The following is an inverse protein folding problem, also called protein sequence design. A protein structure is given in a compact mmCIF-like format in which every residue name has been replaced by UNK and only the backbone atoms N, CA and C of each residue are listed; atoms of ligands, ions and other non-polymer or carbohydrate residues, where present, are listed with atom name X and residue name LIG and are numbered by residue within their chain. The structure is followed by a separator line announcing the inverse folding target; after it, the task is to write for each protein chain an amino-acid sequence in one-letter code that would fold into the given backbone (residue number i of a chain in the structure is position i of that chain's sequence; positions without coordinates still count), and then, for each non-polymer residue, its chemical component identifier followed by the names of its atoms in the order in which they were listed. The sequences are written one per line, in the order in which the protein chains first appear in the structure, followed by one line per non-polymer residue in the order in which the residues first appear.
data_IF_114779612031
#
_entry.id   IF_114779612031
#
_cell.length_a   1.000
_cell.length_b   1.000
_cell.length_c   1.000
_cell.angle_alpha   90.00
_cell.angle_beta   90.00
_cell.angle_gamma   90.00
#
_symmetry.space_group_name_H-M   'P 1'
#
loop_
_entity.id
_entity.type
_entity.pdbx_description
1 polymer ?
#
# COMPACT_ATOMS: atom_id res chain seq x y z
N UNK A 1 -1.67 -23.68 -10.24
CA UNK A 1 -1.93 -22.83 -8.07
C UNK A 1 -2.69 -21.50 -8.41
N UNK A 2 -3.16 -21.06 -7.72
CA UNK A 2 -3.97 -19.75 -7.48
C UNK A 2 -3.15 -18.85 -6.31
N UNK A 3 -3.56 -17.57 -7.18
CA UNK A 3 -2.72 -16.51 -6.23
C UNK A 3 -3.75 -15.38 -5.60
N UNK A 4 -3.68 -15.47 -4.39
CA UNK A 4 -4.62 -14.27 -3.15
C UNK A 4 -3.44 -13.66 -2.90
N UNK A 5 -4.34 -11.88 -2.95
CA UNK A 5 -3.84 -10.82 -2.53
C UNK A 5 -4.32 -9.93 -1.60
N UNK A 6 -4.53 -9.44 -0.27
CA UNK A 6 -5.09 -8.54 0.18
C UNK A 6 -4.68 -7.00 0.97
N UNK A 7 -5.26 -5.71 0.96
CA UNK A 7 -5.06 -5.37 1.58
C UNK A 7 -5.01 -5.30 2.54
N UNK A 8 -4.16 -4.55 3.61
CA UNK A 8 -3.83 -4.49 5.21
C UNK A 8 -4.67 -3.93 5.61
N UNK A 9 -4.83 -2.43 5.91
CA UNK A 9 -5.58 -1.51 7.00
C UNK A 9 -7.22 -1.44 6.02
N UNK A 10 -7.71 -1.79 7.16
CA UNK A 10 -9.29 -1.75 6.97
C UNK A 10 -9.42 -3.61 6.37
N UNK A 11 -8.83 -4.17 5.77
CA UNK A 11 -8.92 -5.11 5.30
C UNK A 11 -8.79 -6.02 6.13
N UNK A 12 -7.56 -7.00 6.18
CA UNK A 12 -7.30 -7.99 6.56
C UNK A 12 -6.67 -7.69 8.35
N UNK A 13 -6.44 -6.55 8.34
CA UNK A 13 -5.94 -6.30 9.77
C UNK A 13 -7.23 -5.05 10.33
N UNK A 14 -8.53 -5.07 11.18
CA UNK A 14 -9.65 -4.37 11.56
C UNK A 14 -9.37 -4.35 12.81
N UNK A 15 -9.53 -3.42 13.51
CA UNK A 15 -10.49 -2.99 14.79
C UNK A 15 -9.24 -3.58 15.85
N UNK A 16 -7.81 -3.23 15.20
CA UNK A 16 -6.58 -3.31 15.90
C UNK A 16 -6.21 -4.61 15.90
N UNK A 17 -6.69 -5.81 15.29
CA UNK A 17 -6.56 -7.16 14.86
C UNK A 17 -6.61 -7.58 13.60
N UNK A 18 -5.88 -8.88 13.44
CA UNK A 18 -5.97 -9.82 12.74
C UNK A 18 -6.69 -10.75 13.04
N UNK A 19 -7.98 -11.85 12.53
CA UNK A 19 -9.10 -12.61 12.84
C UNK A 19 -8.39 -13.77 13.04
N UNK A 20 -8.73 -14.63 14.18
CA UNK A 20 -8.25 -15.89 13.85
C UNK A 20 -8.46 -16.66 12.56
N UNK A 21 -10.02 -16.42 12.35
CA UNK A 21 -10.60 -17.27 11.66
C UNK A 21 -9.86 -16.81 9.98
N UNK A 22 -9.59 -16.05 9.66
CA UNK A 22 -8.49 -14.95 8.58
C UNK A 22 -7.12 -15.73 8.27
N UNK A 23 -6.84 -15.60 9.42
CA UNK A 23 -5.25 -16.60 9.62
C UNK A 23 -5.31 -18.08 9.42
N UNK A 24 -6.42 -18.64 9.63
CA UNK A 24 -7.00 -20.23 9.31
C UNK A 24 -7.28 -20.34 7.59
N UNK A 25 -8.00 -19.50 7.39
CA UNK A 25 -8.02 -19.56 5.93
C UNK A 25 -6.68 -19.33 5.21
N UNK A 26 -5.97 -18.14 5.69
CA UNK A 26 -4.81 -18.16 4.73
C UNK A 26 -4.06 -19.43 5.12
N UNK A 27 -3.86 -20.11 6.01
CA UNK A 27 -2.97 -21.08 6.18
C UNK A 27 -3.86 -22.28 5.34
N UNK A 28 -5.00 -22.90 5.34
CA UNK A 28 -5.28 -23.24 4.54
C UNK A 28 -5.30 -23.22 3.15
N UNK A 29 -5.27 -22.31 2.53
CA UNK A 29 -5.08 -21.85 1.17
C UNK A 29 -3.65 -22.13 0.64
N UNK A 30 -2.90 -21.77 1.77
CA UNK A 30 -1.29 -22.26 1.17
C UNK A 30 -0.74 -23.58 1.24
N UNK A 31 -1.91 -24.37 2.37
CA UNK A 31 -1.62 -25.85 2.60
C UNK A 31 -1.80 -26.23 1.56
N UNK A 32 -2.85 -26.02 0.37
CA UNK A 32 -3.28 -26.40 -0.81
C UNK A 32 -2.76 -26.06 -1.70
N UNK A 33 -1.50 -25.39 -1.35
CA UNK A 33 -0.20 -25.02 -2.83
C UNK A 33 -0.67 -23.93 -3.53
N UNK A 34 -1.04 -22.76 -3.29
CA UNK A 34 -1.53 -21.47 -3.51
C UNK A 34 -0.48 -20.64 -3.08
N UNK A 35 -0.30 -19.16 -3.66
CA UNK A 35 0.44 -18.30 -2.70
C UNK A 35 -0.66 -17.48 -2.22
N UNK A 36 -0.27 -16.64 -0.86
CA UNK A 36 -0.70 -15.75 -0.68
C UNK A 36 -0.22 -14.23 -0.22
N UNK A 37 -0.80 -12.94 0.07
CA UNK A 37 0.31 -12.63 0.35
C UNK A 37 -0.14 -10.95 0.08
N UNK A 38 0.09 -9.90 0.73
CA UNK A 38 -0.45 -8.49 1.57
C UNK A 38 0.11 -7.45 0.50
N UNK A 39 -0.78 -6.37 -0.28
CA UNK A 39 -0.73 -5.24 -0.48
C UNK A 39 -1.20 -3.83 -0.51
N UNK A 40 -0.39 -3.31 0.44
CA UNK A 40 -0.78 -2.07 1.06
C UNK A 40 0.26 -1.13 0.55
N UNK A 41 -0.63 0.50 1.31
CA UNK A 41 0.53 1.63 0.97
C UNK A 41 1.54 1.79 2.18
N UNK A 42 1.66 0.65 3.35
CA UNK A 42 2.64 0.73 4.56
C UNK A 42 4.05 0.63 3.81
N UNK A 43 4.81 0.92 4.66
CA UNK A 43 6.36 0.82 4.24
C UNK A 43 6.52 -0.55 4.61
N UNK A 44 7.39 -1.01 4.11
CA UNK A 44 7.81 -2.99 4.52
C UNK A 44 8.56 -2.86 6.21
N UNK A 45 9.23 -2.10 6.70
CA UNK A 45 9.36 -2.86 8.48
C UNK A 45 8.11 -2.09 9.30
N UNK A 46 7.14 -0.99 8.81
CA UNK A 46 5.75 -1.00 9.28
C UNK A 46 5.17 -2.08 9.47
N UNK A 47 4.87 -2.58 7.86
CA UNK A 47 4.02 -3.79 7.83
C UNK A 47 4.65 -5.15 8.65
N UNK A 48 6.10 -5.23 8.76
CA UNK A 48 6.34 -6.84 9.03
C UNK A 48 6.15 -6.73 10.80
N UNK A 49 5.92 -5.81 11.35
CA UNK A 49 5.90 -5.82 12.83
C UNK A 49 4.84 -6.27 13.20
N UNK A 50 3.47 -5.98 11.99
CA UNK A 50 2.19 -6.82 11.96
C UNK A 50 2.06 -8.28 11.98
N UNK A 51 3.15 -8.24 10.43
CA UNK A 51 2.65 -9.57 10.53
C UNK A 51 3.74 -10.28 11.54
N UNK A 52 4.49 -10.05 12.09
CA UNK A 52 5.26 -10.37 13.10
C UNK A 52 4.14 -11.42 13.94
N UNK A 53 4.02 -9.94 14.79
CA UNK A 53 3.32 -9.62 16.01
C UNK A 53 1.89 -10.45 15.86
N UNK A 54 1.22 -10.54 14.36
CA UNK A 54 -0.01 -11.26 14.60
C UNK A 54 -0.06 -12.84 13.98
N UNK A 55 1.22 -13.15 13.90
CA UNK A 55 2.05 -14.49 12.61
C UNK A 55 1.48 -14.92 11.94
N UNK A 56 0.92 -13.21 10.59
CA UNK A 56 0.61 -13.37 9.19
C UNK A 56 1.25 -14.54 8.64
N UNK A 57 1.01 -15.51 7.90
CA UNK A 57 1.73 -16.33 7.05
C UNK A 57 1.09 -15.74 5.27
N UNK A 58 2.13 -15.36 4.85
CA UNK A 58 2.52 -14.83 3.05
C UNK A 58 3.90 -15.34 2.42
N UNK A 59 3.99 -15.63 1.12
CA UNK A 59 4.59 -16.14 0.06
C UNK A 59 5.31 -14.62 -0.75
N UNK A 60 4.16 -12.93 -0.52
CA UNK A 60 5.25 -12.34 -0.76
C UNK A 60 4.73 -10.81 -0.49
N UNK A 61 5.22 -9.80 -0.04
CA UNK A 61 4.82 -8.63 0.52
C UNK A 61 4.77 -7.27 -0.72
N UNK A 62 3.79 -6.98 -1.45
CA UNK A 62 3.87 -5.53 -2.14
C UNK A 62 3.48 -4.53 -1.03
N UNK A 63 4.53 -3.42 -0.90
CA UNK A 63 4.19 -2.52 0.09
C UNK A 63 4.51 -1.00 -1.03
N UNK A 64 4.12 0.14 0.03
CA UNK A 64 4.21 1.54 -0.59
C UNK A 64 3.46 1.40 -1.69
N UNK A 65 2.22 1.36 -1.45
CA UNK A 65 1.67 1.41 -2.92
C UNK A 65 1.95 0.41 -4.38
N UNK A 66 2.73 -0.33 -4.55
CA UNK A 66 3.36 -1.17 -5.26
C UNK A 66 4.93 -0.59 -5.99
N UNK A 67 5.45 0.30 -5.44
CA UNK A 67 6.94 0.47 -5.44
C UNK A 67 8.09 -0.05 -4.77
N UNK A 68 7.64 -1.44 -3.61
CA UNK A 68 8.91 -2.17 -3.17
C UNK A 68 7.76 -3.80 -3.10
N UNK A 69 8.33 -4.50 -3.73
CA UNK A 69 8.27 -6.16 -4.11
C UNK A 69 9.29 -6.69 -2.97
N UNK A 70 8.61 -7.59 -2.03
CA UNK A 70 9.59 -8.65 -1.24
C UNK A 70 9.05 -9.86 -1.52
N UNK A 71 10.08 -10.93 -1.50
CA UNK A 71 9.96 -12.44 -1.28
C UNK A 71 9.19 -12.62 0.29
N UNK A 72 9.10 -14.15 -0.06
CA UNK A 72 8.80 -15.01 1.47
C UNK A 72 9.95 -14.93 2.39
N UNK A 73 10.95 -14.14 2.44
CA UNK A 73 12.04 -13.87 3.42
C UNK A 73 11.99 -12.55 3.61
N UNK A 74 11.00 -11.55 3.45
CA UNK A 74 11.02 -10.43 3.39
C UNK A 74 12.04 -9.62 2.95
N UNK A 75 12.39 -9.92 1.73
CA UNK A 75 14.05 -9.10 0.87
C UNK A 75 13.46 -8.90 -0.29
N UNK A 76 13.85 -7.30 -0.84
CA UNK A 76 13.77 -6.97 -1.59
C UNK A 76 13.90 -7.29 -2.93
N UNK A 77 12.98 -7.63 -4.07
CA UNK A 77 13.27 -8.14 -5.17
C UNK A 77 12.61 -7.29 -6.34
N UNK A 78 12.36 -5.48 -6.05
CA UNK A 78 12.13 -4.92 -6.67
C UNK A 78 11.82 -3.64 -5.96
N UNK A 79 12.30 -2.53 -6.51
CA UNK A 79 12.00 -1.17 -5.57
C UNK A 79 12.02 -0.27 -6.97
N UNK A 80 10.88 0.54 -7.19
CA UNK A 80 10.53 1.78 -8.08
C UNK A 80 10.85 2.97 -7.38
N UNK A 81 12.08 3.77 -7.40
CA UNK A 81 12.61 5.06 -6.96
C UNK A 81 11.95 6.27 -7.87
N UNK A 82 11.09 7.05 -6.49
CA UNK A 82 10.27 8.03 -6.90
C UNK A 82 11.73 9.43 -7.65
N UNK A 83 11.25 9.71 -8.97
CA UNK A 83 12.39 10.47 -10.08
C UNK A 83 13.06 11.51 -9.38
N UNK A 84 14.25 11.85 -9.05
CA UNK A 84 14.77 13.27 -8.12
C UNK A 84 13.96 13.73 -9.28
N UNK A 85 14.02 14.24 -10.14
CA UNK A 85 13.61 15.39 -10.84
C UNK A 85 11.84 16.63 -10.55
N UNK A 86 10.86 15.56 -10.35
CA UNK A 86 9.92 15.67 -9.48
C UNK A 86 9.55 15.80 -8.23
N UNK A 87 10.42 15.66 -7.59
CA UNK A 87 10.97 16.24 -5.73
C UNK A 87 10.87 17.44 -5.35
N UNK A 88 11.40 18.25 -6.20
CA UNK A 88 11.08 19.44 -6.23
C UNK A 88 10.01 19.91 -5.85
N UNK A 89 9.17 19.34 -7.03
CA UNK A 89 7.79 20.11 -6.92
C UNK A 89 6.72 19.78 -6.24
N UNK A 90 6.93 18.42 -5.68
CA UNK A 90 6.25 17.84 -4.61
C UNK A 90 6.53 18.50 -2.98
N UNK A 91 7.73 18.78 -2.81
CA UNK A 91 8.03 19.65 -1.84
C UNK A 91 7.84 21.26 -1.48
N UNK A 92 7.49 21.38 -3.19
CA UNK A 92 7.17 22.85 -3.14
C UNK A 92 5.66 23.13 -3.10
N UNK A 93 4.66 21.92 -3.17
CA UNK A 93 3.18 21.71 -3.38
C UNK A 93 2.68 22.38 -2.71
N UNK A 94 1.57 23.00 -2.70
CA UNK A 94 0.73 23.76 -1.45
C UNK A 94 0.21 22.67 -0.76
N UNK A 95 0.01 21.47 -0.87
CA UNK A 95 -0.45 20.55 -0.30
C UNK A 95 0.84 19.84 0.83
N UNK A 96 1.82 20.08 0.14
CA UNK A 96 2.83 19.48 1.11
C UNK A 96 2.67 20.72 2.47
N UNK A 97 2.82 21.93 1.82
CA UNK A 97 2.83 23.11 3.52
C UNK A 97 1.58 22.32 4.56
N UNK A 98 0.38 22.50 3.52
CA UNK A 98 -0.71 22.04 4.53
C UNK A 98 -1.01 21.47 5.13
N UNK A 99 -0.29 19.79 4.56
CA UNK A 99 -0.07 18.72 5.47
C UNK A 99 0.43 18.97 6.57
N UNK A 100 -0.27 17.68 7.71
CA UNK A 100 0.27 17.92 9.45
C UNK A 100 1.27 17.06 9.76
N UNK A 101 0.99 15.90 8.86
CA UNK A 101 2.34 14.69 9.30
C UNK A 101 3.79 14.65 7.44
N UNK A 102 3.92 14.69 7.82
CA UNK A 102 5.38 13.73 6.53
C UNK A 102 6.22 12.85 6.73
N UNK A 103 6.30 11.55 5.90
CA UNK A 103 7.05 10.95 6.08
C UNK A 103 7.75 10.32 4.80
N UNK A 104 8.92 10.17 4.51
CA UNK A 104 9.78 9.62 3.55
C UNK A 104 10.38 8.50 3.50
N UNK A 105 9.81 7.60 2.51
CA UNK A 105 10.78 6.11 2.45
C UNK A 105 11.36 5.82 1.46
N UNK A 106 12.81 5.44 2.06
CA UNK A 106 14.04 5.23 1.14
C UNK A 106 14.79 3.67 1.42
N UNK A 107 14.86 2.44 0.73
CA UNK A 107 15.11 1.37 0.96
C UNK A 107 13.70 0.93 2.31
N UNK A 108 14.93 0.41 3.57
CA UNK A 108 14.28 0.11 4.21
C UNK A 108 14.21 0.99 5.58
N UNK A 109 14.54 2.25 5.35
CA UNK A 109 14.16 3.56 6.32
C UNK A 109 13.16 4.01 6.12
N UNK A 110 12.98 4.95 6.69
CA UNK A 110 11.91 5.62 7.39
C UNK A 110 12.27 7.20 7.79
N UNK A 111 12.22 8.20 7.38
CA UNK A 111 12.23 9.22 8.02
C UNK A 111 11.33 10.21 7.75
N UNK A 112 11.10 11.33 9.03
CA UNK A 112 9.86 11.78 8.96
C UNK A 112 10.53 13.57 8.91
N UNK A 113 9.28 14.54 8.50
CA UNK A 113 9.77 15.89 8.23
C UNK A 113 9.86 17.00 9.39
N UNK A 114 11.56 17.38 9.36
CA UNK A 114 11.79 17.98 10.32
C UNK A 114 10.92 19.25 10.86
N UNK A 115 10.27 20.06 10.02
CA UNK A 115 9.07 20.84 10.67
C UNK A 115 7.60 20.49 10.56
N UNK A 116 7.37 19.28 10.68
CA UNK A 116 5.63 18.27 10.81
C UNK A 116 5.70 17.72 12.24
N UNK A 117 5.04 17.31 12.67
CA UNK A 117 4.74 16.10 13.52
C UNK A 117 4.96 15.09 12.99
N UNK A 118 5.19 13.98 14.07
CA UNK A 118 5.50 12.73 13.87
C UNK A 118 4.59 11.87 13.09
N UNK A 119 4.53 11.02 12.11
CA UNK A 119 3.77 10.69 10.97
C UNK A 119 3.14 9.29 11.85
N UNK A 120 2.01 9.26 11.97
CA UNK A 120 0.84 8.55 13.00
C UNK A 120 1.57 6.90 12.79
N UNK A 121 1.88 6.46 11.52
CA UNK A 121 1.87 5.16 11.77
C UNK A 121 3.55 4.46 12.76
N UNK A 122 4.05 5.58 12.74
CA UNK A 122 5.68 5.63 13.49
C UNK A 122 5.79 6.44 14.67
N UNK A 123 5.06 6.76 15.34
CA UNK A 123 4.85 7.76 16.44
C UNK A 123 5.13 7.33 17.52
N UNK A 124 5.55 5.67 17.83
CA UNK A 124 6.15 5.08 18.73
C UNK A 124 7.37 4.90 18.89
N UNK A 125 8.08 5.31 17.59
CA UNK A 125 9.67 5.62 17.20
C UNK A 125 10.07 7.29 16.78
N UNK A 126 11.63 7.15 17.75
CA UNK A 126 12.20 8.58 17.03
C UNK A 126 12.99 7.98 15.79
N UNK A 127 12.47 8.82 14.93
CA UNK A 127 12.63 8.98 13.59
C UNK A 127 13.59 9.97 13.18
N UNK A 128 14.80 9.58 12.42
CA UNK A 128 15.28 10.47 11.80
C UNK A 128 14.50 11.86 11.19
N UNK A 129 14.95 12.84 11.20
CA UNK A 129 13.91 13.92 10.73
C UNK A 129 14.98 14.50 9.58
N UNK A 130 14.60 14.76 8.00
CA UNK A 130 14.86 15.14 7.22
C UNK A 130 14.34 16.94 7.10
N UNK A 131 15.23 17.73 6.70
CA UNK A 131 15.04 19.08 6.09
C UNK A 131 14.25 19.20 4.92
N UNK A 132 13.56 19.64 3.57
CA UNK A 132 13.10 19.67 1.85
C UNK A 132 14.06 19.46 1.71
N UNK A 133 15.65 19.84 2.03
CA UNK A 133 16.56 19.96 1.17
C UNK A 133 17.44 18.38 1.12
N UNK A 134 17.21 18.38 2.41
CA UNK A 134 17.61 16.84 2.38
C UNK A 134 17.08 15.56 1.84
N UNK A 135 16.01 16.06 1.94
CA UNK A 135 14.63 14.87 1.48
C UNK A 135 15.24 15.24 -0.42
N UNK A 136 14.95 15.62 -1.06
CA UNK A 136 15.21 16.08 -2.60
C UNK A 136 16.40 15.12 -3.28
N UNK A 137 17.48 15.15 -2.14
CA UNK A 137 18.39 14.38 -2.75
C UNK A 137 18.82 12.62 -1.79
N UNK A 138 18.01 12.49 -1.28
CA UNK A 138 17.62 10.74 -0.72
C UNK A 138 17.70 10.14 -1.61
N UNK A 139 19.02 9.38 -1.04
CA UNK A 139 18.72 8.22 -2.29
C UNK A 139 17.73 7.18 -2.51
N UNK A 140 17.76 6.50 -2.69
CA UNK A 140 16.46 5.50 -2.80
C UNK A 140 14.98 5.91 -2.59
N UNK A 141 14.86 7.20 -2.41
CA UNK A 141 13.24 8.06 -2.29
C UNK A 141 12.39 6.97 -2.80
N UNK A 142 11.54 6.32 -3.17
CA UNK A 142 10.36 5.70 -3.50
C UNK A 142 8.94 5.93 -3.01
N UNK A 143 8.89 6.22 -1.76
CA UNK A 143 7.42 7.42 -1.14
C UNK A 143 7.46 8.50 -0.19
N UNK A 144 6.88 9.13 -0.49
CA UNK A 144 6.28 10.25 -0.19
C UNK A 144 4.48 10.28 0.84
N UNK A 145 4.56 10.00 1.98
CA UNK A 145 3.66 9.90 2.95
C UNK A 145 3.26 11.25 2.77
N UNK A 146 2.00 11.71 2.84
CA UNK A 146 1.64 12.95 3.92
C UNK A 146 0.19 12.65 4.60
N UNK A 147 0.07 13.37 5.33
CA UNK A 147 -1.44 13.23 6.21
C UNK A 147 -1.87 14.63 6.85
N UNK A 148 -3.14 14.83 6.74
CA UNK A 148 -4.31 15.72 6.91
C UNK A 148 -4.34 15.62 8.04
N UNK A 149 -5.75 16.59 8.53
CA UNK A 149 -6.12 16.50 9.73
C UNK A 149 -7.29 16.36 9.10
N UNK A 150 -8.13 16.02 8.30
CA UNK A 150 -9.50 15.68 7.90
C UNK A 150 -9.58 15.04 6.21
N UNK A 151 -10.19 13.95 6.16
CA UNK A 151 -10.21 13.57 4.74
C UNK A 151 -11.05 14.37 4.01
N UNK A 152 -12.02 15.03 4.02
CA UNK A 152 -11.93 16.33 2.89
C UNK A 152 -10.72 17.02 2.52
N UNK A 153 -9.56 17.09 3.19
CA UNK A 153 -8.64 18.08 2.91
C UNK A 153 -8.07 16.97 1.99
N UNK A 154 -7.44 16.30 2.46
CA UNK A 154 -6.76 15.20 1.57
C UNK A 154 -7.16 14.82 0.61
N UNK A 155 -8.66 14.23 0.33
CA UNK A 155 -9.33 14.43 -1.45
C UNK A 155 -9.22 15.43 -2.10
N UNK A 156 -8.98 16.34 -1.20
CA UNK A 156 -8.54 18.04 -2.23
C UNK A 156 -7.41 17.92 -2.48
N UNK A 157 -6.67 18.05 -1.98
CA UNK A 157 -5.32 17.82 -2.10
C UNK A 157 -4.85 16.50 -3.48
N UNK A 158 -5.29 15.94 -2.73
CA UNK A 158 -4.91 14.54 -3.77
C UNK A 158 -5.47 15.21 -5.37
N UNK A 159 -6.57 15.51 -5.63
CA UNK A 159 -6.56 15.97 -6.95
C UNK A 159 -5.84 17.30 -7.33
N UNK A 160 -5.53 17.84 -6.54
CA UNK A 160 -4.10 19.10 -6.40
C UNK A 160 -2.94 18.36 -6.92
N UNK A 161 -2.69 17.43 -5.96
CA UNK A 161 -1.31 16.98 -6.84
C UNK A 161 -1.38 15.76 -8.04
N UNK A 162 -2.46 15.10 -8.23
CA UNK A 162 -2.82 14.72 -9.87
C UNK A 162 -2.60 15.74 -10.53
N UNK A 163 -3.28 16.70 -10.38
CA UNK A 163 -2.99 17.54 -11.59
C UNK A 163 -1.82 18.22 -11.43
N UNK A 164 -1.00 18.68 -10.83
CA UNK A 164 0.53 19.13 -10.48
C UNK A 164 1.73 18.19 -10.49
N UNK A 165 1.39 16.79 -10.75
CA UNK A 165 2.57 15.59 -10.99
C UNK A 165 1.91 15.18 -12.58
N UNK A 166 0.73 15.38 -12.87
CA UNK A 166 0.89 14.89 -14.11
C UNK A 166 1.03 13.06 -14.04
N UNK A 167 1.72 12.59 -15.28
CA UNK A 167 1.97 11.48 -15.34
C UNK A 167 3.47 11.02 -14.88
N UNK A 168 4.23 12.47 -14.11
CA UNK A 168 5.58 12.01 -13.48
C UNK A 168 5.57 11.50 -12.07
N UNK A 169 4.55 11.35 -11.69
CA UNK A 169 4.36 10.45 -10.05
C UNK A 169 2.73 9.92 -10.10
N UNK A 170 3.00 9.19 -8.95
CA UNK A 170 2.03 8.36 -8.92
C UNK A 170 1.37 8.99 -7.50
N UNK A 171 0.15 9.26 -7.64
CA UNK A 171 -0.20 10.01 -6.50
C UNK A 171 -1.57 8.84 -5.93
N UNK A 172 -1.77 8.38 -4.75
CA UNK A 172 -2.13 7.60 -4.42
C UNK A 172 -3.30 8.30 -2.83
N UNK A 173 -4.15 8.44 -2.91
CA UNK A 173 -5.19 8.87 -1.61
C UNK A 173 -5.78 7.53 -1.21
N UNK A 174 -6.06 7.65 0.49
CA UNK A 174 -6.71 6.67 1.09
C UNK A 174 -6.80 7.54 2.51
N UNK A 175 -8.23 7.48 2.66
CA UNK A 175 -8.59 8.10 4.28
C UNK A 175 -8.10 9.81 4.25
N UNK A 176 -7.11 10.06 5.10
CA UNK A 176 -6.27 11.06 5.18
C UNK A 176 -4.92 11.23 4.75
N UNK A 177 -4.76 10.12 4.05
CA UNK A 177 -3.48 9.96 3.74
C UNK A 177 -3.55 10.36 2.45
N UNK A 178 -2.13 11.03 1.57
CA UNK A 178 -2.03 11.09 0.08
C UNK A 178 -0.39 10.09 0.07
N UNK A 179 -0.54 9.24 -0.80
CA UNK A 179 1.03 8.90 -0.96
C UNK A 179 1.33 8.77 -2.61
N UNK A 180 3.11 9.32 -2.68
CA UNK A 180 3.58 10.03 -3.51
C UNK A 180 4.34 9.28 -4.25
N UNK A 181 4.74 8.35 -5.33
CA UNK A 181 5.26 7.13 -5.85
C UNK A 181 5.88 7.92 -7.30
N UNK A 182 7.18 6.59 -7.58
CA UNK A 182 7.10 6.63 -9.12
C UNK A 182 6.03 6.93 -10.28
N UNK A 183 5.68 7.43 -11.35
CA UNK A 183 5.05 6.87 -12.15
C UNK A 183 4.60 5.64 -12.61
N UNK A 184 3.36 5.38 -12.83
CA UNK A 184 2.98 3.76 -12.85
C UNK A 184 2.98 2.57 -11.81
N UNK A 185 3.66 3.28 -10.65
CA UNK A 185 3.41 2.45 -9.76
C UNK A 185 1.44 2.72 -9.26
N UNK A 186 1.76 1.28 -8.91
CA UNK A 186 0.00 0.94 -7.95
C UNK A 186 -0.07 -0.23 -7.90
N UNK A 187 -0.93 -0.30 -6.49
CA UNK A 187 -1.36 -1.77 -6.13
C UNK A 187 -1.29 -2.68 -7.39
N UNK A 188 -1.67 -2.48 -8.45
CA UNK A 188 -2.43 -3.39 -9.49
C UNK A 188 -0.63 -3.88 -10.47
N UNK A 189 -0.40 -2.44 -10.53
CA UNK A 189 1.25 -2.39 -11.07
C UNK A 189 2.13 -3.63 -10.56
N UNK A 190 2.53 -3.08 -9.27
CA UNK A 190 2.97 -4.25 -8.23
C UNK A 190 2.36 -5.58 -8.18
N UNK A 191 1.07 -6.14 -8.42
CA UNK A 191 0.90 -7.61 -8.80
C UNK A 191 1.18 -7.51 -10.01
N UNK A 192 0.87 -7.11 -10.89
CA UNK A 192 1.62 -7.32 -12.28
C UNK A 192 3.14 -7.71 -12.71
N UNK A 193 3.91 -6.86 -11.65
CA UNK A 193 5.37 -6.92 -11.67
C UNK A 193 5.92 -8.31 -10.89
N UNK A 194 5.18 -8.65 -9.89
CA UNK A 194 5.39 -9.85 -9.18
C UNK A 194 4.97 -11.05 -9.94
N UNK A 195 4.09 -11.04 -11.00
CA UNK A 195 3.29 -12.56 -11.27
C UNK A 195 4.46 -12.30 -12.28
N UNK A 196 4.84 -11.48 -13.13
CA UNK A 196 6.35 -11.22 -13.95
C UNK A 196 7.45 -11.78 -13.63
N UNK A 197 7.71 -11.55 -12.16
CA UNK A 197 8.88 -11.98 -11.45
C UNK A 197 9.14 -12.88 -10.92
N UNK A 198 8.21 -13.37 -10.84
CA UNK A 198 7.59 -15.32 -9.92
C UNK A 198 7.24 -16.06 -11.34
N UNK A 199 7.18 -15.60 -12.68
CA UNK A 199 6.45 -16.54 -13.63
C UNK A 199 4.86 -16.91 -13.01
N UNK A 200 4.14 -16.64 -12.49
CA UNK A 200 2.94 -17.15 -12.08
C UNK A 200 1.61 -17.44 -12.59
N UNK A 201 1.66 -16.85 -14.16
CA UNK A 201 0.72 -17.16 -14.52
C UNK A 201 0.27 -15.97 -15.10
N UNK A 202 -1.52 -16.19 -15.91
CA UNK A 202 -2.18 -15.10 -15.94
C UNK A 202 -2.83 -14.39 -15.02
N UNK A 203 -3.68 -12.84 -15.17
CA UNK A 203 -4.32 -12.22 -13.96
C UNK A 203 -5.67 -13.33 -13.64
N UNK A 204 -6.28 -14.08 -14.68
CA UNK A 204 -7.45 -15.11 -14.61
C UNK A 204 -6.98 -15.92 -13.13
N UNK A 205 -6.29 -16.07 -12.77
CA UNK A 205 -5.88 -17.16 -11.41
C UNK A 205 -5.31 -16.11 -10.49
N UNK A 206 -5.60 -14.88 -10.38
CA UNK A 206 -5.80 -13.94 -9.26
C UNK A 206 -6.34 -13.23 -8.46
N UNK A 207 -6.70 -13.67 -7.27
CA UNK A 207 -8.06 -13.16 -6.24
C UNK A 207 -7.53 -12.06 -5.70
N UNK A 208 -7.98 -10.90 -5.98
CA UNK A 208 -7.70 -9.77 -5.04
C UNK A 208 -8.84 -9.10 -3.94
N UNK A 209 -8.77 -8.76 -2.62
CA UNK A 209 -9.61 -7.85 -1.94
C UNK A 209 -8.90 -6.76 -1.39
N UNK A 210 -9.59 -5.56 -1.42
CA UNK A 210 -9.67 -4.28 -0.72
C UNK A 210 -10.80 -3.60 -0.24
N UNK A 211 -10.35 -2.04 0.57
CA UNK A 211 -11.56 -1.33 1.15
C UNK A 211 -11.44 0.03 0.31
N UNK A 212 -10.18 0.59 0.18
CA UNK A 212 -9.94 2.21 -0.32
C UNK A 212 -9.84 2.34 -1.62
N UNK A 213 -10.10 3.03 -1.47
CA UNK A 213 -9.74 4.21 -3.18
C UNK A 213 -8.26 3.71 -3.69
N UNK A 214 -7.28 3.90 -2.96
CA UNK A 214 -5.76 3.35 -3.54
C UNK A 214 -6.19 1.62 -3.93
N UNK A 215 -7.38 0.76 -3.63
CA UNK A 215 -7.22 -0.66 -4.13
C UNK A 215 -8.36 -0.65 -5.16
N UNK A 216 -8.70 0.27 -5.51
CA UNK A 216 -9.63 0.32 -6.87
C UNK A 216 -9.27 0.11 -7.98
N UNK A 217 -8.18 0.47 -8.47
CA UNK A 217 -6.79 -0.34 -9.70
C UNK A 217 -6.66 -1.46 -9.78
N UNK A 218 -6.66 -1.65 -8.70
CA UNK A 218 -6.31 -3.92 -8.53
C UNK A 218 -7.77 -4.43 -8.45
N UNK A 219 -8.62 -3.90 -7.69
CA UNK A 219 -9.57 -4.76 -8.02
C UNK A 219 -10.47 -4.35 -9.42
N UNK A 220 -10.15 -3.22 -9.72
CA UNK A 220 -10.77 -3.63 -11.38
C UNK A 220 -10.04 -4.17 -12.42
N UNK A 221 -8.55 -3.72 -12.11
CA UNK A 221 -7.64 -4.82 -13.23
C UNK A 221 -8.10 -6.12 -13.07
N UNK A 222 -8.03 -6.85 -11.73
CA UNK A 222 -8.14 -8.86 -11.70
C UNK A 222 -9.89 -9.05 -11.33
N UNK A 223 -10.52 -8.16 -11.44
CA UNK A 223 -11.91 -8.32 -11.19
C UNK A 223 -12.09 -8.72 -9.79
N UNK A 224 -11.43 -7.92 -9.33
CA UNK A 224 -11.32 -8.59 -7.76
C UNK A 224 -12.77 -7.84 -6.78
N UNK A 225 -12.34 -8.28 -5.29
CA UNK A 225 -13.58 -8.11 -4.49
C UNK A 225 -13.20 -7.20 -3.69
N UNK A 226 -14.40 -6.63 -2.92
CA UNK A 226 -14.71 -5.95 -1.62
C UNK A 226 -14.92 -6.72 -0.34
N UNK A 227 -14.61 -6.23 0.64
CA UNK A 227 -14.78 -6.22 2.29
C UNK A 227 -16.17 -5.49 2.11
N UNK A 228 -17.03 -6.24 3.61
CA UNK A 228 -17.83 -5.51 3.34
C UNK A 228 -18.21 -3.94 4.23
N UNK A 229 -17.06 -3.65 4.96
CA UNK A 229 -16.72 -2.59 5.37
C UNK A 229 -15.98 -0.91 4.46
N UNK A 230 -16.35 -1.91 3.21
CA UNK A 230 -15.37 -0.96 2.08
C UNK A 230 -15.81 0.42 1.76
N UNK A 231 -15.15 1.29 1.23
CA UNK A 231 -15.88 2.27 0.61
C UNK A 231 -17.10 1.70 -0.55
N UNK A 232 -17.92 3.08 -0.37
CA UNK A 232 -19.51 2.72 -1.48
C UNK A 232 -18.45 2.14 -3.40
N UNK A 233 -18.01 3.55 -3.66
CA UNK A 233 -17.56 3.19 -4.98
C UNK A 233 -16.70 1.92 -5.02
N UNK A 234 -15.80 1.45 -4.15
CA UNK A 234 -14.89 0.12 -4.55
C UNK A 234 -16.09 -0.93 -3.83
N UNK A 235 -17.00 -0.91 -3.17
CA UNK A 235 -17.99 -1.96 -3.17
C UNK A 235 -18.59 -2.14 -4.56
N UNK A 236 -19.02 -1.14 -5.18
CA UNK A 236 -19.58 -0.71 -6.80
C UNK A 236 -18.90 -1.39 -8.27
N UNK A 237 -17.58 -1.41 -7.51
CA UNK A 237 -16.47 -1.27 -8.51
C UNK A 237 -15.94 -3.18 -8.30
N UNK A 238 -16.38 -3.45 -7.52
CA UNK A 238 -15.99 -4.92 -6.76
C UNK A 238 -16.97 -6.08 -7.76
N UNK A 239 -16.23 -7.47 -7.75
CA UNK A 239 -17.24 -8.47 -8.69
C UNK A 239 -18.37 -9.26 -7.34
N UNK A 240 -17.63 -9.15 -6.12
CA UNK A 240 -18.71 -9.88 -5.24
C UNK A 240 -17.74 -8.91 -3.80
N UNK A 241 -18.53 -8.69 -2.56
CA UNK A 241 -18.53 -8.16 -1.10
C UNK A 241 -18.49 -9.34 -0.13
N UNK A 242 -17.34 -9.42 0.34
CA UNK A 242 -17.00 -10.34 1.46
C UNK A 242 -17.04 -10.17 2.37
N UNK A 243 -17.30 -10.23 4.05
CA UNK A 243 -17.71 -10.48 5.44
C UNK A 243 -16.00 -10.17 5.39
N UNK A 244 -14.85 -11.19 5.20
CA UNK A 244 -13.89 -11.10 5.48
C UNK A 244 -12.95 -11.49 4.10
N UNK A 245 -11.23 -11.48 4.13
CA UNK A 245 -10.38 -12.32 3.56
C UNK A 245 -10.74 -13.96 3.84
N UNK A 246 -10.56 -14.32 4.73
CA UNK A 246 -10.83 -15.30 5.00
C UNK A 246 -11.92 -16.11 4.50
N UNK A 247 -13.50 -15.61 4.77
CA UNK A 247 -14.50 -15.88 3.68
C UNK A 247 -14.30 -15.79 2.08
N UNK A 248 -13.37 -14.87 1.77
CA UNK A 248 -13.35 -15.16 0.17
C UNK A 248 -12.40 -16.17 0.24
N UNK A 249 -11.30 -16.39 0.84
CA UNK A 249 -10.29 -17.45 0.67
C UNK A 249 -11.38 -19.14 0.12
N UNK A 250 -12.09 -19.19 1.63
CA UNK A 250 -12.84 -20.52 1.83
C UNK A 250 -14.26 -20.96 0.50
N UNK A 251 -14.62 -19.09 -0.40
CA UNK A 251 -15.65 -20.05 -1.23
C UNK A 251 -14.92 -19.56 -2.88
N UNK A 252 -13.92 -19.05 -2.73
CA UNK A 252 -12.92 -19.05 -4.31
C UNK A 252 -11.49 -20.06 -3.89
N UNK A 253 -11.26 -20.32 -3.18
CA UNK A 253 -10.69 -21.73 -2.92
C UNK A 253 -10.37 -22.90 -3.77
#
# INVERSE_FOLDING_TARGET
MKIAACDFDGTLFRDGAVSGADLEAIAVWRRSGNAFGIVTGRGRNTLLRDVERFNIPYDFLICNNGAMICDEQAQDVYCAVLPEAVRAGIMDHPGMRASSQCAFFAGTSIFTHAGKTDYWIVKDHILPRLSPAEALHLPGLHQISLAYAEPGESAAWSEAFTEGCGESAGVHFSNICIDITAPDVSKAAGMEHLLHLRRWGEAEDVLVIGDDMNDLPMIRHFNGYAVANAAPDVRAASSAVFPSVGQMLRERG
#
